data_IF_294019577803
#
_entry.id   IF_294019577803
#
_cell.length_a   1.000
_cell.length_b   1.000
_cell.length_c   1.000
_cell.angle_alpha   90.00
_cell.angle_beta   90.00
_cell.angle_gamma   90.00
#
_symmetry.space_group_name_H-M   'P 1'
#
loop_
_entity.id
_entity.type
_entity.pdbx_description
1 polymer ?
#
# COMPACT_ATOMS: atom_id res chain seq x y z
N UNK A 1 16.42 2.87 -18.40
CA UNK A 1 16.67 1.61 -17.33
C UNK A 1 15.96 2.16 -15.87
N UNK A 2 14.53 1.49 -15.31
CA UNK A 2 14.09 1.56 -13.87
C UNK A 2 15.05 0.78 -13.19
N UNK A 3 15.57 1.67 -11.62
CA UNK A 3 16.20 1.43 -10.85
C UNK A 3 15.74 -0.02 -10.55
N UNK A 4 16.63 -0.91 -9.68
CA UNK A 4 16.38 -2.04 -9.64
C UNK A 4 15.74 -2.19 -8.07
N UNK A 5 15.20 -1.40 -7.13
CA UNK A 5 14.34 -1.05 -6.43
C UNK A 5 13.09 -1.30 -6.19
N UNK A 6 12.79 -2.35 -4.86
CA UNK A 6 11.55 -3.14 -4.73
C UNK A 6 10.80 -1.86 -4.45
N UNK A 7 9.37 -1.96 -4.95
CA UNK A 7 8.21 -0.57 -4.83
C UNK A 7 8.19 -0.60 -2.95
N UNK A 8 8.07 -1.14 -2.06
CA UNK A 8 7.96 -1.05 -0.81
C UNK A 8 9.06 -0.17 -0.12
N UNK A 9 10.58 -0.43 -0.39
CA UNK A 9 11.82 -0.16 -0.33
C UNK A 9 11.61 1.79 -1.18
N UNK A 10 11.62 1.92 -2.36
CA UNK A 10 11.07 2.86 -3.00
C UNK A 10 10.16 3.98 -1.88
N UNK A 11 9.65 3.68 -1.48
CA UNK A 11 8.18 4.16 -0.54
C UNK A 11 9.11 4.47 0.64
N UNK A 12 9.78 3.77 1.24
CA UNK A 12 10.28 3.82 2.18
C UNK A 12 11.59 5.51 2.10
N UNK A 13 12.37 5.23 1.14
CA UNK A 13 13.01 6.01 0.73
C UNK A 13 12.78 7.36 0.45
N UNK A 14 11.50 7.67 -0.40
CA UNK A 14 11.05 8.67 -0.45
C UNK A 14 10.33 9.30 0.85
N UNK A 15 9.95 8.44 1.79
CA UNK A 15 9.41 8.69 2.96
C UNK A 15 11.09 9.66 3.93
N UNK A 16 11.92 8.85 3.75
CA UNK A 16 12.94 9.74 4.15
C UNK A 16 13.14 10.63 3.41
N UNK A 17 12.85 11.24 2.53
CA UNK A 17 12.98 12.54 1.71
C UNK A 17 11.98 13.49 2.36
N UNK A 18 10.87 12.89 2.32
CA UNK A 18 9.82 13.92 2.36
C UNK A 18 8.62 14.04 3.29
N UNK A 19 9.07 13.17 4.67
CA UNK A 19 8.39 12.79 5.92
C UNK A 19 7.19 12.22 5.36
N UNK A 20 6.43 12.09 3.82
CA UNK A 20 5.13 12.01 3.18
C UNK A 20 4.22 11.07 4.69
N UNK A 21 4.77 10.15 5.01
CA UNK A 21 3.85 9.42 5.79
C UNK A 21 3.45 9.76 7.19
N UNK A 22 4.06 10.64 7.80
CA UNK A 22 4.18 11.28 9.19
C UNK A 22 2.91 12.29 8.71
N UNK A 23 2.13 12.67 7.58
CA UNK A 23 1.05 13.54 7.48
C UNK A 23 -0.19 12.47 7.94
N UNK A 24 0.03 11.01 8.03
CA UNK A 24 -0.96 10.29 8.28
C UNK A 24 -0.95 10.10 9.53
N UNK A 25 -1.49 10.93 10.29
CA UNK A 25 -1.73 10.72 11.65
C UNK A 25 -2.92 9.94 12.38
N UNK A 26 -2.92 9.51 13.18
CA UNK A 26 -4.59 8.74 13.70
C UNK A 26 -5.44 9.83 14.07
N UNK A 27 -6.34 9.65 13.74
CA UNK A 27 -8.04 10.00 14.19
C UNK A 27 -8.42 10.00 15.73
N UNK A 28 -7.87 9.46 16.22
CA UNK A 28 -8.19 8.83 17.86
C UNK A 28 -6.64 9.10 18.02
N UNK A 29 -6.67 10.26 19.08
CA UNK A 29 -5.55 10.86 20.34
C UNK A 29 -5.14 9.55 21.07
N UNK A 30 -5.59 8.52 20.76
CA UNK A 30 -4.54 7.13 21.51
C UNK A 30 -3.57 6.84 20.73
N UNK A 31 -2.39 6.85 21.46
CA UNK A 31 -1.03 6.52 20.94
C UNK A 31 -0.77 5.09 21.22
N UNK A 32 -2.00 4.25 21.53
CA UNK A 32 -1.77 2.71 21.40
C UNK A 32 -1.60 1.67 20.74
N UNK A 33 -0.95 1.97 20.06
CA UNK A 33 -0.77 1.12 18.37
C UNK A 33 0.07 1.66 17.23
N UNK A 34 0.91 2.41 17.52
CA UNK A 34 1.52 2.97 16.81
C UNK A 34 2.63 2.33 15.59
N UNK A 35 3.73 1.21 16.57
CA UNK A 35 4.30 0.35 16.38
C UNK A 35 4.45 -0.48 15.10
N UNK A 36 4.39 0.55 13.91
CA UNK A 36 3.60 -0.46 12.51
C UNK A 36 2.80 0.25 12.37
N UNK A 37 2.58 1.47 12.01
CA UNK A 37 1.95 2.47 11.24
C UNK A 37 2.17 2.68 9.94
N UNK A 38 3.36 2.97 9.78
CA UNK A 38 4.09 3.23 8.40
C UNK A 38 4.21 2.08 7.90
N UNK A 39 4.69 1.15 8.07
CA UNK A 39 4.66 -0.45 7.44
C UNK A 39 3.07 -0.78 7.09
N UNK A 40 2.17 -0.85 7.78
CA UNK A 40 0.41 -0.90 7.55
C UNK A 40 -0.12 -0.04 5.94
N UNK A 41 1.00 1.21 6.16
CA UNK A 41 0.64 2.45 5.03
C UNK A 41 1.12 1.81 4.28
N UNK A 42 2.22 1.68 3.48
CA UNK A 42 3.56 0.99 3.11
C UNK A 42 2.78 0.23 2.41
N UNK A 43 2.36 -1.50 3.10
CA UNK A 43 1.30 -2.65 2.49
C UNK A 43 0.51 -2.04 2.12
N UNK A 44 -0.74 -0.81 2.72
CA UNK A 44 -1.92 -0.37 1.73
C UNK A 44 -1.36 0.21 0.38
N UNK A 45 -0.60 1.19 0.18
CA UNK A 45 0.08 1.37 -1.29
C UNK A 45 0.49 0.60 -2.02
N UNK A 46 1.06 -0.21 -1.70
CA UNK A 46 1.48 -1.59 -2.54
C UNK A 46 0.35 -1.99 -2.94
N UNK A 47 -0.55 -2.63 -1.99
CA UNK A 47 -1.96 -3.44 -2.68
C UNK A 47 -2.67 -2.93 -3.55
N UNK A 48 -2.78 -1.58 -3.63
CA UNK A 48 -3.48 -0.80 -4.47
C UNK A 48 -2.46 -0.05 -5.68
N UNK A 49 -1.74 0.09 -5.34
CA UNK A 49 -0.85 0.21 -6.86
C UNK A 49 -0.80 -1.28 -7.66
N UNK A 50 -1.15 -2.25 -7.19
CA UNK A 50 -0.92 -3.43 -8.01
C UNK A 50 -2.08 -3.40 -8.71
N UNK A 51 -2.23 -2.97 -10.10
CA UNK A 51 -3.16 -2.91 -11.44
C UNK A 51 -3.68 -3.96 -11.24
N UNK A 52 -4.23 -4.81 -10.37
CA UNK A 52 -5.14 -6.21 -10.75
C UNK A 52 -6.54 -5.40 -11.42
N UNK A 53 -6.93 -5.33 -12.31
CA UNK A 53 -7.71 -4.91 -13.01
C UNK A 53 -9.12 -5.71 -12.34
N UNK A 54 -10.13 -5.50 -11.37
CA UNK A 54 -11.24 -6.48 -11.18
C UNK A 54 -11.64 -6.40 -11.92
N UNK A 55 -11.06 -7.77 -13.13
CA UNK A 55 -12.02 -8.46 -14.16
C UNK A 55 -12.81 -9.66 -13.29
N UNK A 56 -14.35 -8.91 -13.37
CA UNK A 56 -15.06 -10.17 -12.87
C UNK A 56 -15.17 -11.22 -13.79
N UNK A 57 -14.45 -12.38 -13.37
CA UNK A 57 -14.46 -13.64 -13.81
C UNK A 57 -15.68 -14.41 -14.04
N UNK A 58 -16.77 -13.72 -15.11
CA UNK A 58 -18.20 -14.34 -15.08
C UNK A 58 -18.09 -15.97 -15.51
N UNK A 59 -17.63 -16.56 -14.91
CA UNK A 59 -17.71 -17.77 -15.00
C UNK A 59 -19.38 -18.11 -15.78
N UNK A 60 -19.27 -18.03 -16.50
CA UNK A 60 -20.87 -18.59 -17.79
C UNK A 60 -21.07 -20.07 -17.10
N UNK A 61 -21.92 -20.39 -16.22
CA UNK A 61 -22.38 -22.05 -16.13
C UNK A 61 -22.82 -22.15 -17.81
N UNK A 62 -21.97 -23.22 -18.49
CA UNK A 62 -22.91 -23.56 -19.81
C UNK A 62 -23.46 -24.89 -19.01
N UNK A 63 -24.68 -24.77 -18.84
CA UNK A 63 -25.51 -25.41 -19.01
C UNK A 63 -25.43 -26.58 -20.53
N UNK A 64 -25.03 -27.53 -20.48
CA UNK A 64 -25.54 -28.48 -21.59
C UNK A 64 -25.70 -30.09 -20.73
#
# INVERSE_FOLDING_TARGET
>A
MLPRIDLPDLLFEVHSWTGFLDAFGHVSERRTRMEGLLVSLVALLVVESRNIGLTPSSRRRTRR
#
